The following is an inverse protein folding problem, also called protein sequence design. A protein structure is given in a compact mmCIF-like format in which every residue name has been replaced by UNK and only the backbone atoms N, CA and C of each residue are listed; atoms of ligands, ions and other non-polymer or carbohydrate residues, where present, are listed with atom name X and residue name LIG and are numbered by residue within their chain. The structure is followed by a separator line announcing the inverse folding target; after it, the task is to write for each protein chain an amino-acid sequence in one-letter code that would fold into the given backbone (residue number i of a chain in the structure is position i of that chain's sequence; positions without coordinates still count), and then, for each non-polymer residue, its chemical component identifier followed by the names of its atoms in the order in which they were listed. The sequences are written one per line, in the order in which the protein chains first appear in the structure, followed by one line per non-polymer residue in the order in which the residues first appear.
data_IF_980175595778
#
_entry.id   IF_980175595778
#
_cell.length_a   1.000
_cell.length_b   1.000
_cell.length_c   1.000
_cell.angle_alpha   90.00
_cell.angle_beta   90.00
_cell.angle_gamma   90.00
#
_symmetry.space_group_name_H-M   'P 1'
#
loop_
_entity.id
_entity.type
_entity.pdbx_description
1 polymer ?
#
# COMPACT_ATOMS: atom_id res chain seq x y z
N UNK A 1 11.82 38.43 2.58
CA UNK A 1 11.33 38.21 1.47
C UNK A 1 12.05 37.67 0.12
N UNK A 2 11.30 36.66 -0.53
CA UNK A 2 12.39 35.76 -1.72
C UNK A 2 12.09 36.89 -2.91
N UNK A 3 11.43 38.55 -2.99
CA UNK A 3 11.17 39.32 -4.20
C UNK A 3 11.89 40.66 -3.52
N UNK A 4 12.87 41.34 -4.15
CA UNK A 4 13.50 42.41 -4.25
C UNK A 4 12.86 43.54 -5.36
N UNK A 5 12.49 44.51 -5.31
CA UNK A 5 11.87 45.46 -5.88
C UNK A 5 13.24 46.78 -6.44
N UNK A 6 13.79 46.66 -7.35
CA UNK A 6 14.71 48.05 -7.65
C UNK A 6 14.06 48.86 -9.16
N UNK A 7 13.94 50.38 -8.40
CA UNK A 7 13.07 51.19 -8.95
C UNK A 7 13.52 51.26 -10.27
N UNK A 8 12.79 51.01 -11.36
CA UNK A 8 13.03 51.64 -12.96
C UNK A 8 13.38 50.25 -14.01
N UNK A 9 13.57 48.91 -12.66
CA UNK A 9 14.20 47.87 -12.95
C UNK A 9 13.41 47.06 -12.90
N UNK A 10 11.95 46.61 -12.24
CA UNK A 10 11.28 45.72 -11.68
C UNK A 10 11.48 44.59 -10.69
N UNK A 11 10.92 44.01 -10.45
CA UNK A 11 10.83 43.15 -9.72
C UNK A 11 12.39 41.62 -9.63
N UNK A 12 12.76 41.54 -9.04
CA UNK A 12 13.54 40.01 -8.82
C UNK A 12 13.49 39.48 -7.87
N UNK A 13 13.61 38.10 -8.38
CA UNK A 13 13.54 36.89 -7.43
C UNK A 13 15.19 36.36 -6.85
N UNK A 14 15.16 36.46 -5.24
CA UNK A 14 16.29 36.42 -4.89
C UNK A 14 16.23 35.35 -3.91
N UNK A 15 16.52 34.40 -4.73
CA UNK A 15 17.09 33.07 -3.71
C UNK A 15 18.30 33.30 -2.84
N UNK A 16 18.59 33.54 -1.78
CA UNK A 16 19.12 33.25 -0.81
C UNK A 16 18.85 31.84 -0.14
N UNK A 17 20.04 30.79 -0.48
CA UNK A 17 19.62 29.70 0.10
C UNK A 17 19.81 28.94 1.67
N UNK A 18 20.23 30.20 2.71
CA UNK A 18 20.60 30.05 3.81
C UNK A 18 19.68 30.83 4.60
N UNK A 19 18.49 31.36 4.20
CA UNK A 19 17.63 32.29 4.91
C UNK A 19 16.51 31.63 4.94
N UNK A 20 16.05 30.67 6.34
CA UNK A 20 14.73 29.65 6.31
C UNK A 20 14.19 28.58 6.63
N UNK A 21 15.90 27.71 5.97
CA UNK A 21 15.69 26.29 6.68
C UNK A 21 16.74 26.40 7.53
N UNK A 22 16.82 25.91 8.77
CA UNK A 22 17.77 25.25 9.05
C UNK A 22 18.39 24.49 8.58
N UNK A 23 19.66 24.54 8.22
CA UNK A 23 21.09 23.45 7.32
C UNK A 23 20.75 22.51 8.63
N UNK A 24 19.90 21.52 8.26
CA UNK A 24 20.65 20.25 8.66
C UNK A 24 21.86 19.79 8.38
N UNK A 25 22.94 20.24 9.16
CA UNK A 25 24.14 19.29 9.07
C UNK A 25 23.81 17.91 9.27
N UNK A 26 23.25 17.96 8.02
CA UNK A 26 23.89 15.91 7.55
C UNK A 26 25.09 15.24 8.16
N UNK A 27 24.99 14.91 9.62
CA UNK A 27 25.78 14.30 9.67
C UNK A 27 25.34 12.99 9.21
N UNK A 28 26.04 12.22 8.18
CA UNK A 28 25.57 11.08 7.78
C UNK A 28 25.44 9.97 8.89
N UNK A 29 24.75 10.04 9.64
CA UNK A 29 24.34 8.84 9.97
C UNK A 29 23.74 7.94 9.38
N UNK A 30 25.51 7.39 8.23
CA UNK A 30 24.53 6.22 7.67
C UNK A 30 23.99 5.32 8.39
N UNK A 31 23.03 5.20 9.07
CA UNK A 31 22.08 4.11 9.17
C UNK A 31 22.25 3.04 7.88
N UNK A 32 23.82 2.31 8.55
CA UNK A 32 23.65 0.61 8.04
C UNK A 32 22.66 0.01 8.58
N UNK A 33 21.13 0.40 7.77
CA UNK A 33 19.99 -0.56 8.12
C UNK A 33 21.15 -2.37 8.00
N UNK A 34 21.46 -2.75 9.26
CA UNK A 34 21.88 -4.02 8.96
C UNK A 34 20.42 -4.74 9.08
N UNK A 35 20.09 -4.82 7.62
CA UNK A 35 19.46 -5.64 6.72
C UNK A 35 20.14 -6.97 6.68
N UNK A 36 19.60 -7.76 7.75
CA UNK A 36 20.21 -8.90 7.70
C UNK A 36 20.41 -9.69 6.34
N UNK A 37 21.17 -9.82 5.70
CA UNK A 37 21.95 -9.93 4.24
C UNK A 37 20.91 -11.73 4.66
N UNK A 38 19.94 -11.65 3.49
CA UNK A 38 19.40 -12.81 3.82
C UNK A 38 20.56 -14.15 2.87
N UNK A 39 21.39 -14.58 3.37
CA UNK A 39 22.54 -15.24 2.46
C UNK A 39 21.49 -16.21 1.60
N UNK A 40 21.74 -15.96 0.14
CA UNK A 40 21.13 -16.71 -0.49
C UNK A 40 19.80 -15.94 -1.52
N UNK A 41 19.64 -14.38 -1.78
CA UNK A 41 19.18 -13.75 -2.33
C UNK A 41 19.81 -13.32 -3.51
N UNK A 42 21.01 -13.38 -3.57
CA UNK A 42 22.09 -12.91 -4.98
C UNK A 42 21.81 -12.82 -6.23
N UNK A 43 21.12 -14.00 -6.64
CA UNK A 43 20.50 -14.42 -7.65
C UNK A 43 19.54 -13.65 -8.42
N UNK A 44 18.55 -13.26 -7.25
CA UNK A 44 17.00 -12.42 -7.86
C UNK A 44 17.78 -10.93 -8.09
N UNK A 45 18.61 -10.74 -9.32
CA UNK A 45 18.62 -9.46 -9.66
C UNK A 45 17.21 -9.17 -10.37
N UNK A 46 16.62 -7.75 -9.76
CA UNK A 46 15.35 -6.85 -9.71
C UNK A 46 15.65 -6.79 -11.35
N UNK A 47 14.38 -7.03 -12.51
CA UNK A 47 14.71 -7.08 -13.62
C UNK A 47 14.28 -5.54 -14.16
N UNK A 48 15.34 -4.58 -13.68
CA UNK A 48 14.84 -3.23 -14.10
C UNK A 48 15.36 -2.99 -15.86
N UNK A 49 15.77 -3.59 -16.33
CA UNK A 49 15.52 -3.41 -17.50
C UNK A 49 14.18 -3.50 -18.33
N UNK A 50 13.48 -4.26 -17.95
CA UNK A 50 12.16 -5.12 -17.92
C UNK A 50 11.14 -3.87 -17.70
N UNK A 51 11.29 -3.36 -16.50
CA UNK A 51 10.90 -2.17 -15.68
C UNK A 51 10.82 -0.80 -16.37
N UNK A 52 12.04 -0.72 -16.85
CA UNK A 52 12.41 0.67 -17.45
C UNK A 52 11.60 0.44 -19.00
N UNK A 53 11.87 -0.26 -19.65
CA UNK A 53 11.26 -1.23 -21.47
C UNK A 53 9.57 -0.84 -20.48
N UNK A 54 8.41 -0.66 -19.59
CA UNK A 54 7.52 -1.19 -19.34
C UNK A 54 7.21 0.53 -19.23
N UNK A 55 8.10 1.23 -18.84
CA UNK A 55 7.88 2.73 -17.96
C UNK A 55 7.75 3.70 -19.12
N UNK A 56 8.90 3.40 -20.21
CA UNK A 56 8.77 4.14 -21.67
C UNK A 56 8.12 4.10 -22.59
N UNK A 57 7.72 2.70 -22.30
CA UNK A 57 6.46 2.52 -23.00
C UNK A 57 5.00 2.84 -22.78
N UNK A 58 4.84 2.64 -21.02
CA UNK A 58 3.35 3.81 -20.87
C UNK A 58 3.37 5.32 -20.43
N UNK A 59 4.74 6.08 -20.97
CA UNK A 59 5.25 7.03 -20.99
C UNK A 59 4.40 7.53 -22.78
N UNK A 60 5.05 7.03 -23.61
CA UNK A 60 5.24 6.78 -24.81
C UNK A 60 3.52 6.29 -25.32
N UNK A 61 3.06 5.88 -24.45
CA UNK A 61 1.39 5.44 -24.81
C UNK A 61 0.32 6.25 -24.28
N UNK A 62 0.38 6.94 -23.31
CA UNK A 62 -0.48 7.90 -22.63
C UNK A 62 -0.27 9.32 -22.56
N UNK A 63 1.19 9.65 -22.98
CA UNK A 63 1.88 10.97 -23.37
C UNK A 63 1.38 11.59 -21.83
N UNK A 64 0.48 12.95 -22.33
CA UNK A 64 0.43 14.36 -21.34
C UNK A 64 -0.90 13.56 -20.45
N UNK A 65 -1.56 12.58 -20.86
CA UNK A 65 -2.68 12.26 -20.19
C UNK A 65 -2.38 11.44 -18.76
N UNK A 66 -1.04 11.24 -18.42
CA UNK A 66 -0.83 10.27 -17.28
C UNK A 66 -0.88 11.24 -16.43
N UNK A 67 -0.65 12.44 -16.35
CA UNK A 67 -0.24 13.54 -15.53
C UNK A 67 -2.26 14.27 -15.37
N UNK A 68 -3.09 13.85 -15.62
CA UNK A 68 -4.24 13.49 -15.48
C UNK A 68 -4.96 13.18 -14.05
N UNK A 69 -5.76 13.56 -13.49
CA UNK A 69 -6.34 13.29 -12.42
C UNK A 69 -7.45 11.90 -12.64
N UNK A 70 -6.97 11.07 -11.69
CA UNK A 70 -7.64 9.96 -11.99
C UNK A 70 -8.82 10.42 -10.80
N UNK A 71 -9.89 9.37 -11.42
CA UNK A 71 -10.91 9.28 -10.63
C UNK A 71 -11.11 8.63 -9.22
N UNK A 72 -12.17 8.72 -8.14
CA UNK A 72 -11.81 8.33 -7.05
C UNK A 72 -11.43 6.65 -6.80
N UNK A 73 -12.19 6.12 -7.64
CA UNK A 73 -11.61 4.72 -7.58
C UNK A 73 -10.16 4.32 -7.92
N UNK A 74 -9.53 5.27 -8.21
CA UNK A 74 -7.88 5.20 -9.31
C UNK A 74 -8.01 4.92 -10.63
N UNK A 75 -7.24 4.74 -11.25
CA UNK A 75 -6.61 4.94 -12.80
C UNK A 75 -6.87 3.68 -13.63
N UNK A 76 -8.54 4.20 -14.18
CA UNK A 76 -8.95 3.30 -15.08
C UNK A 76 -8.86 2.13 -15.97
N UNK A 77 -7.49 2.74 -16.73
CA UNK A 77 -6.83 1.58 -17.10
C UNK A 77 -5.44 0.99 -16.40
N UNK A 78 -5.29 1.16 -15.25
CA UNK A 78 -4.62 0.16 -13.88
C UNK A 78 -5.60 -0.57 -13.37
N UNK A 79 -7.04 -0.41 -13.46
CA UNK A 79 -8.46 -1.00 -12.62
C UNK A 79 -8.55 -2.47 -13.60
N UNK A 80 -8.76 -2.05 -14.80
CA UNK A 80 -9.32 -2.26 -16.18
C UNK A 80 -8.15 -3.44 -16.39
N UNK A 81 -6.82 -3.15 -16.19
CA UNK A 81 -5.26 -4.24 -16.24
C UNK A 81 -5.42 -5.24 -15.06
N UNK A 82 -5.63 -4.47 -13.99
CA UNK A 82 -5.84 -5.61 -12.52
C UNK A 82 -7.26 -6.91 -13.15
N UNK A 83 -8.60 -6.00 -13.80
CA UNK A 83 -9.29 -7.04 -14.14
C UNK A 83 -9.37 -8.12 -14.63
N UNK A 84 -8.08 -7.27 -15.68
CA UNK A 84 -8.00 -8.91 -16.59
C UNK A 84 -7.01 -9.55 -16.30
N UNK A 85 -5.82 -9.24 -15.28
CA UNK A 85 -4.69 -9.76 -14.35
C UNK A 85 -5.69 -10.98 -13.34
N UNK A 86 -6.58 -10.90 -12.61
CA UNK A 86 -7.41 -11.22 -11.83
C UNK A 86 -7.97 -12.13 -12.74
N UNK A 87 -8.80 -12.19 -13.80
CA UNK A 87 -9.24 -13.34 -14.69
C UNK A 87 -8.39 -14.55 -14.75
N UNK A 88 -7.31 -13.95 -15.40
CA UNK A 88 -6.02 -14.86 -16.52
C UNK A 88 -5.42 -15.61 -14.88
N UNK A 89 -4.85 -15.04 -13.93
CA UNK A 89 -4.18 -15.52 -12.98
C UNK A 89 -4.88 -16.57 -11.58
N UNK A 90 -6.30 -15.95 -11.48
CA UNK A 90 -6.88 -16.23 -10.43
C UNK A 90 -8.40 -16.37 -10.72
N UNK A 91 -8.83 -16.85 -11.85
CA UNK A 91 -10.14 -17.56 -12.24
C UNK A 91 -11.16 -15.92 -11.83
N UNK A 92 -10.73 -14.89 -11.03
CA UNK A 92 -11.70 -14.20 -10.78
C UNK A 92 -12.17 -13.17 -11.64
N UNK A 93 -13.70 -13.03 -11.08
CA UNK A 93 -14.22 -12.39 -13.14
C UNK A 93 -14.60 -10.99 -12.32
N UNK A 94 -13.84 -9.84 -12.43
CA UNK A 94 -14.35 -8.69 -11.75
C UNK A 94 -14.18 -7.19 -13.15
N UNK A 95 -15.37 -6.83 -12.84
CA UNK A 95 -15.25 -5.44 -13.83
C UNK A 95 -14.30 -4.48 -13.15
N UNK A 96 -13.90 -3.29 -14.10
CA UNK A 96 -13.41 -2.55 -13.73
C UNK A 96 -13.82 -1.58 -12.21
N UNK A 97 -15.20 -1.38 -12.17
CA UNK A 97 -15.73 -0.58 -11.73
C UNK A 97 -15.75 -1.20 -10.28
N UNK A 98 -15.75 -2.56 -10.17
CA UNK A 98 -15.60 -3.36 -8.76
C UNK A 98 -14.06 -2.93 -7.97
N UNK A 99 -12.89 -2.54 -8.64
CA UNK A 99 -12.10 -2.49 -8.64
C UNK A 99 -11.53 -1.25 -7.93
N UNK A 100 -10.84 -1.05 -6.48
CA UNK A 100 -10.80 0.63 -6.16
C UNK A 100 -9.23 0.39 -5.69
N UNK A 101 -8.36 1.50 -5.75
CA UNK A 101 -6.52 1.41 -5.89
C UNK A 101 -6.75 2.44 -4.97
N UNK A 102 -6.00 2.44 -3.95
CA UNK A 102 -5.90 3.23 -2.97
C UNK A 102 -4.15 2.76 -2.40
N UNK A 103 -3.52 4.07 -1.13
CA UNK A 103 -2.20 3.80 -0.85
C UNK A 103 -2.03 2.97 0.01
N UNK A 104 -2.00 1.64 -0.52
CA UNK A 104 -1.90 0.62 0.61
C UNK A 104 -2.93 -0.13 1.51
N UNK A 105 -2.22 -0.95 1.62
CA UNK A 105 -3.38 -1.72 2.27
C UNK A 105 -3.84 -1.28 3.25
N UNK A 106 -3.58 -0.20 4.65
CA UNK A 106 -3.45 -0.15 5.46
C UNK A 106 -4.54 1.25 4.99
N UNK A 107 -4.10 2.04 4.54
CA UNK A 107 -5.75 2.83 3.54
C UNK A 107 -6.64 1.73 3.55
N UNK A 108 -6.60 1.24 2.73
CA UNK A 108 -7.96 0.64 2.30
C UNK A 108 -8.55 -0.49 3.27
N UNK A 109 -7.69 -0.64 4.31
CA UNK A 109 -8.70 -1.30 5.63
C UNK A 109 -9.07 -0.47 5.98
N UNK A 110 -8.36 1.16 6.64
CA UNK A 110 -9.45 2.25 6.92
C UNK A 110 -10.78 1.96 6.44
N UNK A 111 -10.40 2.65 5.11
CA UNK A 111 -11.92 2.78 4.01
C UNK A 111 -13.20 1.41 4.38
N UNK A 112 -12.47 0.42 4.10
CA UNK A 112 -13.44 -1.11 4.59
C UNK A 112 -14.07 -0.75 5.51
N UNK A 113 -13.21 -0.84 7.06
CA UNK A 113 -13.97 -0.67 8.05
C UNK A 113 -14.71 0.69 8.39
N UNK A 114 -14.96 1.77 7.57
CA UNK A 114 -15.49 3.22 7.62
C UNK A 114 -16.25 2.58 6.91
N UNK A 115 -16.55 2.00 5.34
CA UNK A 115 -17.81 1.53 4.58
C UNK A 115 -18.64 0.73 5.69
N UNK A 116 -18.13 -0.27 6.00
CA UNK A 116 -18.85 -1.72 6.64
C UNK A 116 -19.41 -1.41 8.36
N UNK A 117 -18.80 0.22 8.64
CA UNK A 117 -19.26 0.38 10.12
C UNK A 117 -18.05 -0.03 11.29
N UNK A 118 -17.71 0.88 11.90
CA UNK A 118 -16.75 0.89 13.00
C UNK A 118 -17.42 0.13 14.54
N UNK A 119 -18.90 0.11 14.23
CA UNK A 119 -19.48 -0.49 15.32
C UNK A 119 -18.86 -2.08 15.44
N UNK A 120 -18.71 -2.69 14.21
CA UNK A 120 -18.81 -4.13 13.66
C UNK A 120 -16.97 -4.63 14.29
N UNK A 121 -17.68 -6.02 14.93
CA UNK A 121 -16.42 -6.67 15.42
C UNK A 121 -15.93 -7.39 14.44
N UNK A 122 -14.48 -7.44 14.33
CA UNK A 122 -13.66 -7.25 13.21
C UNK A 122 -12.74 -9.47 13.85
N UNK A 123 -13.28 -10.73 13.28
CA UNK A 123 -12.20 -11.26 13.82
C UNK A 123 -10.98 -11.08 12.51
N UNK A 124 -9.76 -11.95 13.38
CA UNK A 124 -8.75 -11.72 12.53
C UNK A 124 -7.44 -13.18 12.59
N UNK A 125 -7.15 -13.64 11.52
CA UNK A 125 -6.05 -14.87 12.16
C UNK A 125 -4.76 -14.42 12.37
N UNK A 126 -4.43 -15.74 13.35
CA UNK A 126 -3.39 -15.60 14.04
C UNK A 126 -2.53 -16.77 14.21
N UNK A 127 -0.87 -17.17 13.69
CA UNK A 127 -0.26 -15.70 13.65
C UNK A 127 -0.34 -15.48 12.37
N UNK A 128 -0.20 -13.90 12.11
CA UNK A 128 -0.57 -13.09 11.14
C UNK A 128 0.38 -11.45 11.13
N UNK A 129 0.10 -10.97 9.68
CA UNK A 129 1.12 -9.63 9.65
C UNK A 129 0.69 -8.58 10.66
N UNK A 130 1.48 -8.34 11.60
CA UNK A 130 1.17 -7.28 12.91
C UNK A 130 0.75 -5.80 12.72
N UNK A 131 1.03 -5.55 11.31
CA UNK A 131 0.61 -4.19 10.95
C UNK A 131 -1.20 -4.41 10.84
N UNK A 132 -2.16 -5.68 10.71
CA UNK A 132 -3.44 -5.04 10.93
C UNK A 132 -4.20 -5.07 11.99
N UNK A 133 -3.44 -5.33 13.04
CA UNK A 133 -3.53 -5.36 14.39
C UNK A 133 -3.40 -4.27 14.82
N UNK A 134 -2.25 -3.18 14.51
CA UNK A 134 -1.78 -1.46 14.59
C UNK A 134 -2.96 -1.15 14.05
N UNK A 135 -3.29 -1.30 12.80
CA UNK A 135 -4.61 -0.66 12.00
C UNK A 135 -5.63 -0.47 12.72
N UNK A 136 -6.26 -1.52 12.73
CA UNK A 136 -7.53 -1.51 13.78
C UNK A 136 -7.19 -1.46 14.96
N UNK A 137 -6.42 -1.49 15.82
CA UNK A 137 -6.18 -0.55 16.94
C UNK A 137 -6.32 0.95 16.65
N UNK A 138 -5.62 1.86 15.95
CA UNK A 138 -5.35 2.82 15.64
C UNK A 138 -6.71 3.10 15.10
N UNK A 139 -7.44 2.78 14.76
CA UNK A 139 -9.08 2.71 14.34
C UNK A 139 -10.37 2.89 15.62
N UNK A 140 -9.56 2.19 16.57
CA UNK A 140 -10.88 1.97 17.51
C UNK A 140 -11.76 1.17 17.66
N UNK A 141 -11.15 -0.20 16.37
CA UNK A 141 -12.26 -1.43 16.03
C UNK A 141 -11.55 -2.26 16.60
N UNK A 142 -12.81 -2.89 17.68
CA UNK A 142 -13.16 -4.25 18.14
C UNK A 142 -12.70 -5.54 17.23
N UNK A 143 -11.79 -6.07 17.95
CA UNK A 143 -11.55 -7.26 17.27
C UNK A 143 -10.98 -8.73 17.54
N UNK A 144 -10.93 -9.94 17.63
CA UNK A 144 -10.73 -10.56 18.06
C UNK A 144 -9.48 -11.90 17.38
N UNK A 145 -8.65 -12.66 17.83
CA UNK A 145 -7.65 -13.11 17.06
C UNK A 145 -8.32 -14.67 17.10
N UNK A 146 -8.40 -15.30 15.62
CA UNK A 146 -8.21 -16.42 15.62
C UNK A 146 -7.50 -17.71 15.09
N UNK A 147 -6.83 -18.74 16.16
CA UNK A 147 -5.69 -19.30 15.85
C UNK A 147 -5.88 -19.89 14.42
N UNK A 148 -4.84 -19.52 13.70
CA UNK A 148 -4.34 -20.82 12.61
C UNK A 148 -4.20 -22.60 12.65
N UNK A 149 -4.72 -23.02 12.39
CA UNK A 149 -4.07 -24.86 12.31
C UNK A 149 -3.17 -24.74 10.81
N UNK A 150 -3.08 -26.38 10.63
CA UNK A 150 -2.98 -26.45 9.04
C UNK A 150 -3.04 -26.19 8.18
N UNK A 151 -4.19 -25.62 7.98
CA UNK A 151 -5.56 -25.81 6.73
C UNK A 151 -6.04 -24.37 6.96
N UNK A 152 -5.73 -23.37 7.43
CA UNK A 152 -6.39 -22.27 7.82
C UNK A 152 -6.82 -22.05 9.17
N UNK A 153 -7.78 -21.59 9.30
CA UNK A 153 -8.33 -21.06 10.96
C UNK A 153 -8.72 -22.19 11.14
N UNK A 154 -8.87 -22.41 12.89
CA UNK A 154 -9.39 -23.62 13.75
C UNK A 154 -10.87 -23.30 13.72
N UNK A 155 -11.15 -24.78 12.89
CA UNK A 155 -13.19 -24.31 12.44
C UNK A 155 -13.94 -24.11 14.07
N UNK A 156 -13.39 -24.97 15.00
CA UNK A 156 -14.12 -24.79 16.12
C UNK A 156 -13.97 -23.52 16.91
N UNK A 157 -13.35 -22.68 16.72
CA UNK A 157 -13.43 -21.40 16.99
C UNK A 157 -13.85 -20.45 16.00
N UNK A 158 -13.90 -20.22 14.80
CA UNK A 158 -14.47 -20.00 14.16
C UNK A 158 -16.04 -20.33 14.35
N UNK A 159 -16.57 -21.52 14.40
CA UNK A 159 -18.21 -21.45 14.86
C UNK A 159 -18.74 -21.00 16.05
N UNK A 160 -17.56 -20.85 17.03
CA UNK A 160 -17.93 -19.99 18.65
C UNK A 160 -17.54 -18.26 18.27
N UNK A 161 -16.86 -18.09 17.41
CA UNK A 161 -16.32 -16.70 17.11
C UNK A 161 -17.98 -15.48 17.36
N UNK A 162 -17.94 -14.41 18.09
CA UNK A 162 -19.31 -13.15 17.72
C UNK A 162 -18.64 -12.33 16.66
N UNK A 163 -17.72 -12.00 16.18
CA UNK A 163 -17.30 -11.25 14.87
C UNK A 163 -18.21 -11.19 14.11
N UNK A 164 -18.47 -10.27 13.54
CA UNK A 164 -19.29 -9.73 12.23
C UNK A 164 -18.35 -9.71 10.96
N UNK A 165 -17.42 -9.70 10.69
CA UNK A 165 -16.53 -9.76 9.93
C UNK A 165 -15.14 -10.62 10.12
N UNK A 166 -14.92 -11.13 9.35
CA UNK A 166 -13.52 -11.94 8.68
C UNK A 166 -12.23 -11.72 8.25
N UNK A 167 -11.51 -11.41 8.48
CA UNK A 167 -10.47 -10.62 7.50
C UNK A 167 -9.65 -11.64 7.84
N UNK A 168 -9.30 -12.47 6.25
CA UNK A 168 -8.14 -13.93 6.59
C UNK A 168 -6.85 -12.95 5.25
N UNK A 169 -5.92 -14.09 5.08
CA UNK A 169 -4.95 -14.22 4.46
C UNK A 169 -5.61 -15.53 3.29
N UNK A 170 -6.39 -15.83 2.69
CA UNK A 170 -6.22 -17.25 2.37
C UNK A 170 -5.22 -17.88 1.48
N UNK A 171 -3.86 -17.14 1.35
CA UNK A 171 -3.18 -17.81 0.50
C UNK A 171 -1.28 -17.39 1.14
N UNK A 172 -0.89 -18.36 1.58
CA UNK A 172 0.16 -18.37 2.57
C UNK A 172 0.49 -17.59 3.12
N UNK A 173 -0.86 -17.51 3.81
CA UNK A 173 -0.51 -16.39 5.27
C UNK A 173 0.94 -16.11 6.07
N UNK A 174 1.36 -14.72 6.13
CA UNK A 174 2.88 -14.67 6.87
C UNK A 174 2.45 -14.54 8.18
N UNK A 175 3.40 -15.19 9.15
CA UNK A 175 4.40 -15.56 8.90
C UNK A 175 4.34 -17.61 8.56
N UNK A 176 3.42 -17.75 8.76
CA UNK A 176 3.09 -18.81 9.06
C UNK A 176 3.16 -20.14 7.91
N UNK A 177 2.83 -19.08 6.57
CA UNK A 177 3.03 -19.78 5.13
C UNK A 177 1.32 -20.66 5.11
N UNK A 178 0.90 -20.40 5.95
CA UNK A 178 -0.51 -21.52 5.81
C UNK A 178 -1.76 -21.18 4.79
N UNK A 179 -2.17 -22.38 3.80
CA UNK A 179 -3.05 -21.46 2.79
C UNK A 179 -4.22 -22.35 3.44
N UNK A 180 -5.84 -21.68 3.28
CA UNK A 180 -7.22 -22.26 3.32
C UNK A 180 -7.32 -22.37 2.52
#
# INVERSE_FOLDING_TARGET
GYIESKERSGYFVIFKPNVGFASYSTTEHLHKNNLATINGLDDLSFPFSSLAKSMRKVLSDLDENILERSDNLGCYELRKNISLYLARSRGIHAVPEQIVIGAGSEYLYGLITTLLGRHKKIAIETPSYTQIEHVYSSLEIDFEKLTLGTDGIISSLLWNCDADILHVSPYRSFPSGVSA
#
